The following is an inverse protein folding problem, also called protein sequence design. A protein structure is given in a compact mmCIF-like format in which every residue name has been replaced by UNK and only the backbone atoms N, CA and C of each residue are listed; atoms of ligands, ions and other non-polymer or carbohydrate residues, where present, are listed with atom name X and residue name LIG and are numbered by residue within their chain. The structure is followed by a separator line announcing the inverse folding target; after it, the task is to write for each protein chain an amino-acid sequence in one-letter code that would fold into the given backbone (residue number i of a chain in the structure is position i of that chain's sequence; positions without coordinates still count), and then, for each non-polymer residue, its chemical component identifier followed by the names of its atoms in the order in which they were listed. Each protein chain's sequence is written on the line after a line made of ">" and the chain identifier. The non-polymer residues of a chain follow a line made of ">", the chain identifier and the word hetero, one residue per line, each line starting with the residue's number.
data_IF_353407745033
#
_entry.id   IF_353407745033
#
_cell.length_a   1.000
_cell.length_b   1.000
_cell.length_c   1.000
_cell.angle_alpha   90.00
_cell.angle_beta   90.00
_cell.angle_gamma   90.00
#
_symmetry.space_group_name_H-M   'P 1'
#
loop_
_entity.id
_entity.type
_entity.pdbx_description
1 polymer ?
#
# COMPACT_ATOMS: atom_id res chain seq x y z
N UNK A 1 8.54 21.89 -5.07
CA UNK A 1 9.42 22.47 -5.45
C UNK A 1 10.35 20.54 -5.12
N UNK A 2 11.26 20.18 -5.68
CA UNK A 2 12.26 19.42 -5.64
C UNK A 2 13.59 19.79 -4.80
N UNK A 3 14.12 18.68 -4.25
CA UNK A 3 15.26 19.00 -3.41
C UNK A 3 16.30 19.02 -4.16
N UNK A 4 17.83 19.68 -4.06
CA UNK A 4 18.45 19.25 -5.39
C UNK A 4 19.36 17.89 -5.97
N UNK A 5 19.22 17.57 -5.03
CA UNK A 5 19.22 15.88 -5.74
C UNK A 5 18.01 15.20 -6.08
N UNK A 6 16.41 15.43 -5.81
CA UNK A 6 15.94 15.09 -6.46
C UNK A 6 15.13 14.62 -8.33
N UNK A 7 15.10 14.07 -8.60
CA UNK A 7 15.24 13.64 -10.07
C UNK A 7 13.50 13.40 -9.92
N UNK A 8 12.86 14.24 -11.20
CA UNK A 8 11.42 14.53 -11.28
C UNK A 8 10.88 13.06 -11.78
N UNK A 9 10.76 12.42 -10.93
CA UNK A 9 9.71 10.46 -11.39
C UNK A 9 8.88 10.76 -12.71
N UNK A 10 9.31 9.67 -13.50
CA UNK A 10 8.09 9.51 -14.26
C UNK A 10 6.71 8.81 -13.49
N UNK A 11 7.12 8.52 -12.47
CA UNK A 11 5.94 8.28 -11.97
C UNK A 11 4.70 9.28 -11.15
N UNK A 12 3.71 9.55 -11.26
CA UNK A 12 2.59 10.70 -10.80
C UNK A 12 1.57 9.90 -10.05
N UNK A 13 1.26 10.59 -8.83
CA UNK A 13 0.57 10.35 -8.28
C UNK A 13 -0.70 11.29 -7.57
N UNK A 14 -1.74 10.85 -8.13
CA UNK A 14 -2.98 11.56 -7.92
C UNK A 14 -4.05 11.00 -7.29
N UNK A 15 -5.11 11.82 -6.75
CA UNK A 15 -6.05 11.67 -5.73
C UNK A 15 -7.30 11.05 -6.51
N UNK A 16 -7.64 9.81 -6.24
CA UNK A 16 -8.61 8.65 -6.85
C UNK A 16 -9.78 9.29 -6.22
N UNK A 17 -10.92 9.51 -7.16
CA UNK A 17 -12.13 9.57 -7.03
C UNK A 17 -13.01 8.04 -7.39
N UNK A 18 -14.74 8.43 -7.16
CA UNK A 18 -15.20 6.84 -7.13
C UNK A 18 -15.03 6.62 -8.20
N UNK A 19 -14.56 7.58 -9.55
CA UNK A 19 -14.58 6.72 -11.10
C UNK A 19 -13.40 6.02 -11.19
N UNK A 20 -12.72 6.03 -10.28
CA UNK A 20 -11.13 4.91 -10.12
C UNK A 20 -11.57 3.52 -9.23
N UNK A 21 -12.76 3.67 -8.80
CA UNK A 21 -12.80 2.46 -7.90
C UNK A 21 -12.78 1.02 -8.48
N UNK A 22 -13.43 1.44 -9.96
CA UNK A 22 -13.29 -0.17 -10.69
C UNK A 22 -11.77 -0.86 -10.74
N UNK A 23 -10.95 0.24 -10.88
CA UNK A 23 -9.98 -0.02 -11.45
C UNK A 23 -9.03 -0.54 -10.38
N UNK A 24 -9.36 0.06 -9.39
CA UNK A 24 -8.60 0.20 -7.77
C UNK A 24 -9.04 -1.64 -7.16
N UNK A 25 -10.05 -1.78 -7.88
CA UNK A 25 -11.20 -2.84 -6.42
C UNK A 25 -10.63 -4.15 -7.74
N UNK A 26 -10.23 -3.84 -8.94
CA UNK A 26 -9.97 -5.04 -10.20
C UNK A 26 -8.60 -5.35 -10.17
N UNK A 27 -7.70 -3.99 -9.45
CA UNK A 27 -6.35 -4.71 -9.57
C UNK A 27 -5.69 -5.08 -7.81
N UNK A 28 -6.63 -4.80 -7.22
CA UNK A 28 -5.99 -5.37 -5.65
C UNK A 28 -6.93 -6.52 -5.81
N UNK A 29 -8.03 -7.40 -6.29
CA UNK A 29 -8.88 -8.30 -5.89
C UNK A 29 -7.59 -9.05 -6.95
N UNK A 30 -7.45 -8.88 -8.44
CA UNK A 30 -6.73 -9.92 -9.45
C UNK A 30 -5.29 -9.66 -8.52
N UNK A 31 -4.68 -9.35 -7.85
CA UNK A 31 -3.02 -9.39 -7.16
C UNK A 31 -2.75 -10.66 -5.88
N UNK A 32 -4.02 -9.85 -5.47
CA UNK A 32 -4.38 -10.25 -3.78
C UNK A 32 -5.39 -11.81 -3.93
N UNK A 33 -6.04 -11.77 -5.48
CA UNK A 33 -6.85 -13.52 -5.09
C UNK A 33 -6.06 -14.80 -5.27
N UNK A 34 -4.51 -14.72 -5.30
CA UNK A 34 -4.19 -16.13 -4.86
C UNK A 34 -3.94 -16.10 -3.84
N UNK A 35 -3.36 -15.38 -2.70
CA UNK A 35 -3.17 -15.04 -0.99
C UNK A 35 -4.73 -15.38 -0.90
N UNK A 36 -5.59 -15.27 -1.19
CA UNK A 36 -6.87 -15.30 -0.01
C UNK A 36 -7.12 -16.90 -0.62
N UNK A 37 -7.12 -17.37 -1.47
CA UNK A 37 -7.81 -18.55 -1.97
C UNK A 37 -6.59 -19.46 -1.55
N UNK A 38 -5.04 -19.64 -1.17
CA UNK A 38 -4.31 -20.77 -0.39
C UNK A 38 -4.71 -19.96 1.16
N UNK A 39 -5.30 -18.99 1.73
CA UNK A 39 -5.14 -18.95 2.86
C UNK A 39 -6.73 -19.48 3.34
N UNK A 40 -7.70 -19.57 2.65
CA UNK A 40 -8.84 -20.18 2.74
C UNK A 40 -9.92 -18.88 3.16
N UNK A 41 -9.44 -17.66 2.77
CA UNK A 41 -10.36 -16.33 2.14
C UNK A 41 -11.34 -15.89 1.26
N UNK A 42 -12.08 -15.66 1.90
CA UNK A 42 -13.39 -15.18 0.13
C UNK A 42 -13.08 -13.37 0.27
N UNK A 43 -12.82 -13.19 -1.23
CA UNK A 43 -13.05 -11.59 -1.41
C UNK A 43 -14.11 -11.06 -1.15
N UNK A 44 -14.37 -9.90 -0.40
CA UNK A 44 -16.00 -9.09 0.22
C UNK A 44 -15.65 -8.30 -0.68
N UNK A 45 -16.16 -7.64 -1.98
CA UNK A 45 -16.27 -6.82 -2.68
C UNK A 45 -17.37 -5.59 -1.92
N UNK A 46 -18.12 -6.06 -0.93
CA UNK A 46 -18.80 -5.02 -0.30
C UNK A 46 -18.20 -4.44 0.92
N UNK A 47 -17.33 -5.09 1.25
CA UNK A 47 -16.07 -4.78 2.58
C UNK A 47 -15.08 -3.89 1.84
N UNK A 48 -14.61 -3.88 0.83
CA UNK A 48 -13.57 -3.55 0.10
C UNK A 48 -14.29 -1.76 -0.33
N UNK A 49 -15.40 -1.78 -0.98
CA UNK A 49 -15.83 -0.59 -0.81
C UNK A 49 -15.91 0.23 0.59
N UNK A 50 -16.25 -0.14 1.08
CA UNK A 50 -16.76 0.34 2.02
C UNK A 50 -15.09 0.81 2.81
N UNK A 51 -14.15 0.13 2.89
CA UNK A 51 -13.33 0.42 3.34
C UNK A 51 -12.04 1.35 2.70
N UNK A 52 -12.32 1.48 0.87
CA UNK A 52 -12.31 2.36 -0.11
C UNK A 52 -13.08 3.91 0.19
N UNK A 53 -14.54 3.54 0.93
CA UNK A 53 -15.09 5.05 0.98
C UNK A 53 -14.80 5.95 2.05
N UNK A 54 -13.54 5.03 2.87
CA UNK A 54 -13.25 5.52 4.30
C UNK A 54 -11.35 5.65 4.31
N UNK A 55 -10.87 5.64 3.19
CA UNK A 55 -9.64 5.54 3.37
C UNK A 55 -9.50 6.41 2.28
N UNK A 56 -8.30 7.26 2.09
CA UNK A 56 -7.42 8.00 1.20
C UNK A 56 -6.49 7.47 0.06
N UNK A 57 -7.42 7.38 -1.18
CA UNK A 57 -7.29 6.65 -2.35
C UNK A 57 -6.43 7.43 -2.98
N UNK A 58 -5.53 6.91 -3.92
CA UNK A 58 -4.61 7.31 -4.57
C UNK A 58 -4.35 6.39 -6.09
N UNK A 59 -3.77 7.05 -7.33
CA UNK A 59 -3.73 6.13 -8.32
C UNK A 59 -2.41 6.74 -9.03
N UNK A 60 -1.49 5.62 -8.78
CA UNK A 60 -0.36 5.99 -9.71
C UNK A 60 -0.20 5.90 -11.21
N UNK A 61 0.55 7.07 -11.82
CA UNK A 61 0.44 6.69 -13.10
C UNK A 61 1.64 7.00 -13.80
N UNK A 62 1.49 6.28 -14.76
CA UNK A 62 3.56 6.16 -15.40
C UNK A 62 2.93 6.43 -16.91
N UNK A 63 3.43 7.75 -17.56
CA UNK A 63 3.11 8.10 -18.89
C UNK A 63 1.41 8.32 -18.89
N UNK A 64 1.18 8.89 -17.81
CA UNK A 64 -0.37 9.07 -18.13
C UNK A 64 -0.99 8.10 -17.44
N UNK A 65 -0.55 7.17 -17.81
CA UNK A 65 -1.56 5.42 -17.35
C UNK A 65 -1.52 4.74 -16.22
N UNK A 66 -2.68 4.85 -15.42
CA UNK A 66 -3.45 4.27 -14.31
C UNK A 66 -2.17 2.48 -14.22
N UNK A 67 -1.26 2.44 -13.34
CA UNK A 67 -0.47 1.54 -13.05
C UNK A 67 -0.60 0.75 -11.38
N UNK A 68 -1.06 1.30 -10.81
CA UNK A 68 -0.94 1.08 -9.22
C UNK A 68 -2.18 1.85 -8.47
N UNK A 69 -2.20 1.24 -7.28
CA UNK A 69 -3.01 2.01 -6.32
C UNK A 69 -2.40 2.34 -5.00
N UNK A 70 -2.06 3.53 -4.39
CA UNK A 70 -2.37 3.25 -3.02
C UNK A 70 -3.43 3.99 -1.73
N UNK A 71 -3.30 2.91 -0.94
CA UNK A 71 -4.94 3.55 0.15
C UNK A 71 -4.50 3.65 1.74
N UNK A 72 -4.53 4.41 2.07
CA UNK A 72 -3.97 4.82 3.41
C UNK A 72 -5.25 5.57 4.45
N UNK A 73 -4.85 4.85 5.64
CA UNK A 73 -5.84 5.64 6.61
C UNK A 73 -5.10 6.26 7.68
N UNK A 74 -5.73 7.12 8.41
CA UNK A 74 -4.89 7.55 9.57
C UNK A 74 -5.59 6.77 10.57
N UNK A 75 -4.94 6.57 11.64
CA UNK A 75 -5.48 6.11 12.65
C UNK A 75 -4.66 6.10 13.75
N UNK A 76 -4.88 7.23 15.41
CA UNK A 76 -4.56 7.51 16.03
C UNK A 76 -2.97 8.45 15.58
N UNK A 77 -2.30 7.92 15.91
CA UNK A 77 -0.72 8.59 15.73
C UNK A 77 -0.15 7.67 14.42
N UNK A 78 -0.59 7.06 13.81
CA UNK A 78 -0.21 6.27 13.05
C UNK A 78 -0.63 6.24 11.87
N UNK A 79 0.05 6.13 10.35
CA UNK A 79 -0.56 5.93 9.01
C UNK A 79 -0.56 4.38 8.50
N UNK A 80 -1.36 3.69 8.52
CA UNK A 80 -1.81 2.55 8.14
C UNK A 80 -2.14 2.10 6.53
N UNK A 81 -1.10 1.92 5.68
CA UNK A 81 -1.09 1.51 4.48
C UNK A 81 -1.71 0.14 4.04
N UNK A 82 -3.02 0.68 3.93
CA UNK A 82 -3.97 -0.42 3.57
C UNK A 82 -3.66 -1.18 2.19
N UNK A 83 -3.12 -0.38 1.24
CA UNK A 83 -3.28 -1.83 -0.10
C UNK A 83 -2.10 -0.71 -0.96
N UNK A 84 -1.10 -1.60 -1.31
CA UNK A 84 0.18 -0.85 -2.35
C UNK A 84 0.02 -2.52 -3.15
N UNK A 85 -0.84 -1.77 -4.34
CA UNK A 85 -1.13 -2.44 -5.62
C UNK A 85 -0.49 -2.06 -6.67
N UNK A 86 0.50 -2.90 -7.44
CA UNK A 86 0.90 -2.82 -9.19
C UNK A 86 0.40 -3.57 -10.19
N UNK A 87 0.02 -2.69 -11.09
CA UNK A 87 -0.74 -3.67 -12.30
C UNK A 87 0.70 -4.73 -12.42
N UNK A 88 0.36 -6.02 -12.81
CA UNK A 88 1.66 -6.83 -13.47
C UNK A 88 2.14 -6.43 -14.37
N UNK A 89 3.48 -6.54 -14.87
CA UNK A 89 4.28 -5.96 -15.70
C UNK A 89 4.75 -4.48 -15.49
N UNK A 90 4.75 -3.70 -14.65
CA UNK A 90 5.31 -2.63 -13.97
C UNK A 90 5.97 -2.84 -12.78
N UNK A 91 5.90 -4.05 -12.10
CA UNK A 91 6.48 -4.28 -11.41
C UNK A 91 7.92 -4.63 -11.48
N UNK A 92 8.89 -4.62 -10.09
CA UNK A 92 10.42 -4.07 -10.44
C UNK A 92 10.90 -2.96 -11.30
N UNK A 93 10.32 -1.86 -11.29
CA UNK A 93 10.60 -1.18 -11.76
C UNK A 93 10.46 0.52 -10.48
N UNK A 94 10.28 0.27 -9.09
CA UNK A 94 10.59 1.11 -8.24
C UNK A 94 9.51 1.66 -8.10
N UNK A 95 7.88 1.28 -8.73
CA UNK A 95 7.04 1.50 -8.38
C UNK A 95 6.40 1.59 -7.06
N UNK A 96 6.66 0.28 -6.51
CA UNK A 96 6.15 0.00 -4.67
C UNK A 96 7.34 1.06 -3.82
N UNK A 97 8.47 1.28 -4.08
CA UNK A 97 9.47 1.78 -3.27
C UNK A 97 9.09 3.46 -3.67
N UNK A 98 8.63 3.93 -4.63
CA UNK A 98 7.83 4.92 -5.00
C UNK A 98 6.79 5.51 -3.87
N UNK A 99 5.92 4.73 -3.70
CA UNK A 99 4.41 4.76 -3.06
C UNK A 99 4.97 4.82 -1.62
N UNK A 100 6.19 3.97 -1.26
CA UNK A 100 6.24 3.49 0.32
C UNK A 100 7.30 4.70 0.68
N UNK A 101 7.95 5.52 0.24
CA UNK A 101 8.47 6.64 0.69
C UNK A 101 7.40 7.95 0.42
N UNK A 102 6.53 8.15 -0.27
CA UNK A 102 5.78 8.93 -0.24
C UNK A 102 5.00 8.78 1.17
N UNK A 103 4.38 7.76 1.46
CA UNK A 103 3.97 7.24 2.66
C UNK A 103 4.30 7.97 3.47
N UNK A 104 5.75 7.73 3.52
CA UNK A 104 6.44 7.75 4.73
C UNK A 104 6.90 9.41 5.15
N UNK A 105 6.50 9.88 4.03
CA UNK A 105 6.76 11.69 4.03
C UNK A 105 5.69 11.82 4.76
N UNK A 106 4.18 11.75 4.14
CA UNK A 106 2.79 11.87 4.57
C UNK A 106 2.96 11.20 6.18
N UNK A 107 3.74 10.76 6.49
CA UNK A 107 3.49 10.48 8.21
C UNK A 107 4.35 11.38 8.68
N UNK A 108 5.13 11.57 7.97
CA UNK A 108 6.45 12.91 8.59
C UNK A 108 5.68 14.25 8.88
N UNK A 109 5.06 14.70 7.56
CA UNK A 109 4.48 15.82 7.76
C UNK A 109 3.49 15.78 8.47
N UNK A 110 2.74 14.73 8.75
CA UNK A 110 1.14 15.12 9.51
C UNK A 110 2.05 14.52 11.15
N UNK A 111 2.76 14.58 11.11
CA UNK A 111 3.29 14.48 12.59
C UNK A 111 3.49 13.17 13.34
N UNK A 112 3.26 11.95 12.89
CA UNK A 112 2.45 10.72 13.42
C UNK A 112 4.16 10.14 13.52
N UNK A 113 3.60 9.29 14.46
CA UNK A 113 5.04 8.68 15.46
C UNK A 113 5.50 7.10 14.27
N UNK A 114 4.62 6.86 13.70
CA UNK A 114 4.31 5.20 12.88
C UNK A 114 3.93 5.04 11.53
N UNK A 115 4.22 4.18 10.94
CA UNK A 115 3.44 3.61 9.83
C UNK A 115 3.41 2.23 10.18
N UNK A 116 2.16 1.74 9.74
CA UNK A 116 1.86 -0.14 9.73
C UNK A 116 1.20 -0.05 8.76
N UNK A 117 1.54 -2.07 8.64
CA UNK A 117 0.70 -2.65 7.37
C UNK A 117 0.51 -3.68 7.50
N UNK A 118 -0.61 -4.65 6.80
CA UNK A 118 -0.42 -5.81 7.05
C UNK A 118 0.27 -6.93 5.39
N UNK A 119 0.84 -7.95 5.89
CA UNK A 119 1.35 -8.52 4.26
C UNK A 119 1.26 -10.21 4.59
N UNK A 120 0.53 -10.91 3.65
CA UNK A 120 0.76 -12.40 3.74
C UNK A 120 2.20 -12.59 3.83
N UNK A 121 1.72 -14.16 5.12
CA UNK A 121 3.34 -15.18 5.23
C UNK A 121 3.80 -15.26 4.14
N UNK A 122 3.41 -15.53 2.59
CA UNK A 122 3.74 -16.37 1.88
C UNK A 122 4.02 -14.93 0.52
N UNK A 123 3.84 -13.65 0.93
CA UNK A 123 4.30 -12.69 -0.09
C UNK A 123 5.38 -12.19 0.09
N UNK A 124 5.96 -12.10 -1.13
CA UNK A 124 7.23 -11.55 -1.07
C UNK A 124 7.74 -10.34 -1.06
N UNK A 125 6.39 -9.67 -1.06
CA UNK A 125 6.44 -8.09 -1.18
C UNK A 125 7.24 -7.53 0.73
N UNK A 126 7.26 -8.71 1.64
CA UNK A 126 7.60 -8.22 2.49
C UNK A 126 9.07 -8.31 2.67
N UNK A 127 9.86 -9.12 2.23
CA UNK A 127 10.99 -8.57 1.66
C UNK A 127 11.51 -6.72 1.03
N UNK A 128 10.32 -6.46 0.24
CA UNK A 128 10.51 -5.05 0.09
C UNK A 128 10.48 -4.00 1.31
N UNK A 129 9.46 -4.47 1.76
CA UNK A 129 8.36 -3.74 2.97
C UNK A 129 9.79 -3.83 4.57
N UNK A 130 10.36 -4.68 4.62
CA UNK A 130 11.84 -5.09 5.08
C UNK A 130 12.87 -4.12 4.79
N UNK A 131 13.30 -4.01 3.56
CA UNK A 131 14.14 -2.92 2.77
C UNK A 131 14.28 -1.36 3.10
N UNK A 132 12.89 -1.50 3.20
CA UNK A 132 12.27 0.05 4.00
C UNK A 132 11.86 0.56 5.35
N UNK A 133 12.74 -0.95 6.00
CA UNK A 133 12.64 -0.32 7.36
C UNK A 133 11.25 -0.78 8.69
N UNK A 134 10.94 -1.49 7.64
CA UNK A 134 9.45 -2.21 8.19
C UNK A 134 10.18 -3.38 8.97
N UNK A 135 9.35 -3.58 10.24
CA UNK A 135 9.40 -4.87 11.02
C UNK A 135 8.21 -5.42 11.73
N UNK A 136 8.46 -6.84 12.00
CA UNK A 136 7.05 -7.08 12.59
C UNK A 136 6.96 -6.69 13.99
N UNK A 137 5.37 -6.44 13.91
CA UNK A 137 5.12 -5.45 14.74
C UNK A 137 5.15 -6.59 16.35
N UNK A 138 5.71 -6.07 17.22
CA UNK A 138 5.62 -6.98 18.92
C UNK A 138 4.86 -8.02 18.93
N UNK A 139 4.85 -8.95 18.65
CA UNK A 139 4.78 -10.66 19.85
C UNK A 139 3.79 -11.21 19.00
N UNK A 140 2.20 -11.09 19.84
CA UNK A 140 1.53 -11.66 20.04
C UNK A 140 -0.26 -11.04 18.67
N UNK A 141 0.29 -10.48 18.17
CA UNK A 141 -0.40 -9.36 17.23
C UNK A 141 0.38 -9.38 15.83
N UNK A 142 1.61 -9.63 16.01
CA UNK A 142 3.05 -9.83 14.56
C UNK A 142 2.43 -10.72 13.81
N UNK A 143 1.69 -11.93 14.18
CA UNK A 143 0.66 -13.08 13.45
C UNK A 143 -0.49 -13.10 14.00
N UNK A 144 -0.95 -13.19 13.00
CA UNK A 144 -2.79 -13.59 12.61
C UNK A 144 -2.58 -14.37 11.83
N UNK A 145 -2.15 -16.15 12.23
CA UNK A 145 -2.79 -16.86 11.40
C UNK A 145 -1.56 -16.77 9.97
N UNK A 146 -2.26 -15.95 8.79
CA UNK A 146 -1.78 -16.58 7.71
C UNK A 146 -1.39 -14.47 7.53
N UNK A 147 -1.44 -13.49 8.22
CA UNK A 147 -1.54 -11.94 7.76
C UNK A 147 -0.21 -11.70 9.19
N UNK A 148 1.50 -11.09 8.71
CA UNK A 148 1.97 -10.68 9.60
C UNK A 148 1.38 -8.92 9.06
N UNK A 149 1.74 -8.43 10.68
CA UNK A 149 1.94 -7.13 10.58
C UNK A 149 2.99 -6.68 11.02
N UNK A 150 3.52 -5.77 10.32
CA UNK A 150 5.02 -4.97 10.18
C UNK A 150 4.38 -3.08 10.16
N UNK A 151 5.86 -2.68 11.29
CA UNK A 151 5.16 -1.38 11.34
C UNK A 151 7.14 -0.68 11.04
N UNK A 152 7.12 0.72 11.27
CA UNK A 152 8.18 1.33 10.87
C UNK A 152 7.93 2.34 11.34
N UNK A 153 8.79 3.38 12.30
CA UNK A 153 9.17 4.49 12.91
C UNK A 153 9.36 5.37 11.82
N UNK A 154 8.20 6.63 11.59
CA UNK A 154 8.88 7.94 10.83
C UNK A 154 9.82 8.51 11.07
#
# INVERSE_FOLDING_TARGET
>A
MFAPNDIPSRFQLRQATMDDFEFAEALTRNNMGGYYRRHHLIWRGDLFLASYRESENFILELDGHAIGVLRVTQEDDSLHIRDVQIVDGFRGQGAGTFLLDISHRWARERGLRELQLRVFVDNPAARLYQRMGYRLAGSRLARLGSIRHMTRPV
#
